data_IF_780862207877
#
_entry.id   IF_780862207877
#
_cell.length_a   1.000
_cell.length_b   1.000
_cell.length_c   1.000
_cell.angle_alpha   90.00
_cell.angle_beta   90.00
_cell.angle_gamma   90.00
#
_symmetry.space_group_name_H-M   'P 1'
#
loop_
_entity.id
_entity.type
_entity.pdbx_description
1 polymer ?
#
# COMPACT_ATOMS: atom_id res chain seq x y z
N UNK A 1 -10.20 -3.33 -4.75
CA UNK A 1 -11.66 -2.28 -3.69
C UNK A 1 -12.77 -3.59 -3.49
N UNK A 2 -13.30 -3.50 -2.61
CA UNK A 2 -14.51 -4.51 -2.62
C UNK A 2 -15.38 -3.86 -1.47
N UNK A 3 -16.63 -3.82 -1.71
CA UNK A 3 -17.75 -3.25 -0.73
C UNK A 3 -18.01 -4.60 0.90
N UNK A 4 -17.80 -3.68 1.83
CA UNK A 4 -17.67 -4.38 2.95
C UNK A 4 -18.20 -5.76 3.19
N UNK A 5 -19.64 -5.50 2.95
CA UNK A 5 -20.32 -6.88 3.14
C UNK A 5 -19.77 -7.88 2.44
N UNK A 6 -19.54 -7.88 1.34
CA UNK A 6 -18.98 -9.17 0.58
C UNK A 6 -17.32 -9.15 0.82
N UNK A 7 -16.65 -8.65 1.29
CA UNK A 7 -15.65 -8.50 2.08
C UNK A 7 -15.33 -9.32 3.13
N UNK A 8 -17.11 -8.93 3.86
CA UNK A 8 -16.95 -9.97 5.23
C UNK A 8 -17.24 -11.26 4.89
N UNK A 9 -18.09 -11.40 3.82
CA UNK A 9 -18.54 -12.77 3.39
C UNK A 9 -17.12 -13.65 2.87
N UNK A 10 -15.95 -12.89 2.48
CA UNK A 10 -15.08 -13.29 1.82
C UNK A 10 -13.86 -14.04 2.48
N UNK A 11 -13.80 -13.10 3.65
CA UNK A 11 -12.84 -13.30 4.76
C UNK A 11 -13.16 -14.27 5.33
N UNK A 12 -14.27 -14.81 5.60
CA UNK A 12 -14.72 -16.20 6.53
C UNK A 12 -13.73 -17.54 6.00
N UNK A 13 -13.51 -17.78 4.77
CA UNK A 13 -12.66 -18.12 3.57
C UNK A 13 -11.62 -18.40 3.67
N UNK A 14 -10.62 -17.52 4.32
CA UNK A 14 -9.38 -16.92 3.73
C UNK A 14 -8.47 -16.62 5.25
N UNK A 15 -7.67 -17.70 5.44
CA UNK A 15 -6.87 -17.50 6.25
C UNK A 15 -5.30 -16.42 6.04
N UNK A 16 -5.67 -16.24 5.17
CA UNK A 16 -3.92 -15.54 4.82
C UNK A 16 -4.15 -14.46 3.61
N UNK A 17 -4.17 -13.43 4.10
CA UNK A 17 -4.68 -11.81 3.16
C UNK A 17 -3.54 -10.89 2.84
N UNK A 18 -2.75 -10.76 1.52
CA UNK A 18 -2.43 -9.82 0.98
C UNK A 18 -3.18 -8.41 0.54
N UNK A 19 -3.01 -7.51 0.94
CA UNK A 19 -3.63 -5.73 0.20
C UNK A 19 -2.56 -4.90 0.85
N UNK A 20 -2.96 -4.23 -0.77
CA UNK A 20 -2.28 -2.93 -0.79
C UNK A 20 -2.85 -1.22 -0.15
N UNK A 21 -1.94 -0.50 0.85
CA UNK A 21 -2.33 0.49 0.42
C UNK A 21 -1.73 1.90 0.29
N UNK A 22 -1.99 2.11 -0.79
CA UNK A 22 -1.51 3.23 -2.06
C UNK A 22 -0.93 4.55 -1.44
N UNK A 23 -1.93 4.78 -0.73
CA UNK A 23 -1.78 6.43 -0.32
C UNK A 23 -2.82 6.37 1.29
N UNK A 24 -1.88 7.01 2.60
CA UNK A 24 -2.52 7.43 3.93
C UNK A 24 -3.63 8.44 3.80
N UNK A 25 -3.05 9.32 2.28
CA UNK A 25 -4.23 10.57 2.63
C UNK A 25 -4.98 10.03 1.52
N UNK A 26 -6.46 10.32 1.89
CA UNK A 26 -7.27 10.30 1.26
C UNK A 26 -7.92 10.72 -0.19
N UNK A 27 -7.34 12.20 0.47
CA UNK A 27 -7.56 12.92 -1.14
C UNK A 27 -6.87 12.94 -2.53
N UNK A 28 -5.21 12.03 -1.79
CA UNK A 28 -3.96 12.00 -2.98
C UNK A 28 -4.48 10.65 -3.57
N UNK A 29 -4.73 9.58 -2.38
CA UNK A 29 -5.02 8.68 -2.90
C UNK A 29 -6.65 8.26 -3.64
N UNK A 30 -7.73 9.43 -3.72
CA UNK A 30 -9.04 9.47 -4.96
C UNK A 30 -8.18 10.29 -5.78
N UNK A 31 -7.15 10.76 -5.76
CA UNK A 31 -6.80 11.54 -7.56
C UNK A 31 -6.37 10.19 -8.27
N UNK A 32 -5.55 9.54 -7.56
CA UNK A 32 -4.57 9.01 -8.44
C UNK A 32 -5.05 7.63 -8.57
N UNK A 33 -5.85 7.04 -7.72
CA UNK A 33 -6.87 5.29 -7.58
C UNK A 33 -7.61 5.83 -8.33
N UNK A 34 -8.63 6.96 -8.12
CA UNK A 34 -9.95 7.42 -8.31
C UNK A 34 -10.98 6.71 -7.45
N UNK A 35 -10.87 6.26 -6.25
CA UNK A 35 -11.39 6.13 -5.08
C UNK A 35 -10.82 6.69 -3.74
N UNK A 36 -11.37 6.85 -2.60
CA UNK A 36 -11.19 7.03 -1.12
C UNK A 36 -10.78 5.69 -0.53
N UNK A 37 -9.73 5.38 0.64
CA UNK A 37 -9.08 4.75 1.12
C UNK A 37 -9.86 4.15 2.38
N UNK A 38 -11.03 5.03 2.73
CA UNK A 38 -11.44 4.59 3.77
C UNK A 38 -12.39 3.73 3.43
N UNK A 39 -12.57 2.64 2.79
CA UNK A 39 -13.33 1.21 3.04
C UNK A 39 -12.16 0.18 2.53
N UNK A 40 -10.75 0.54 2.08
CA UNK A 40 -10.03 -0.20 2.21
C UNK A 40 -9.42 -0.29 3.69
N UNK A 41 -9.23 0.88 4.40
CA UNK A 41 -8.89 0.83 5.91
C UNK A 41 -9.70 0.19 6.50
N UNK A 42 -11.09 0.24 6.70
CA UNK A 42 -12.50 -0.01 6.86
C UNK A 42 -12.16 -2.18 7.02
N UNK A 43 -11.91 -2.70 5.75
CA UNK A 43 -11.52 -3.43 5.73
C UNK A 43 -10.07 -4.77 6.47
N UNK A 44 -9.26 -3.97 6.40
CA UNK A 44 -8.33 -3.96 6.80
C UNK A 44 -8.14 -3.69 8.61
N UNK A 45 -8.70 -3.02 9.00
CA UNK A 45 -9.39 -3.16 10.19
C UNK A 45 -9.98 -4.18 10.68
N UNK A 46 -11.28 -4.43 9.96
CA UNK A 46 -12.16 -5.96 10.31
C UNK A 46 -11.22 -7.29 10.01
N UNK A 47 -10.27 -7.05 8.97
CA UNK A 47 -9.56 -8.00 9.01
C UNK A 47 -8.82 -9.21 10.30
N UNK A 48 -8.03 -7.55 11.00
CA UNK A 48 -7.49 -7.82 11.81
C UNK A 48 -8.11 -8.27 12.67
N UNK A 49 -9.15 -7.38 13.52
CA UNK A 49 -10.18 -7.63 14.31
C UNK A 49 -10.80 -9.40 14.18
N UNK A 50 -10.69 -9.79 13.07
CA UNK A 50 -11.18 -11.38 12.69
C UNK A 50 -10.07 -12.63 12.85
N UNK A 51 -8.65 -11.64 13.29
CA UNK A 51 -7.64 -12.26 13.69
C UNK A 51 -7.00 -13.01 12.67
N UNK A 52 -7.41 -12.55 11.28
CA UNK A 52 -6.61 -13.17 9.87
C UNK A 52 -5.21 -12.40 9.54
N UNK A 53 -4.20 -13.26 9.34
CA UNK A 53 -3.17 -12.43 8.93
C UNK A 53 -2.73 -11.80 7.43
N UNK A 54 -2.79 -10.74 7.53
CA UNK A 54 -2.56 -10.04 6.87
C UNK A 54 -1.49 -9.49 6.37
N UNK A 55 -0.64 -9.42 5.14
CA UNK A 55 0.50 -8.64 4.56
C UNK A 55 0.06 -7.48 4.23
N UNK A 56 0.09 -6.09 4.70
CA UNK A 56 0.37 -4.60 4.38
C UNK A 56 0.95 -4.64 3.46
N UNK A 57 0.80 -4.15 2.45
CA UNK A 57 1.76 -3.68 1.39
C UNK A 57 1.86 -1.90 1.13
N UNK A 58 2.98 -1.41 0.98
CA UNK A 58 3.27 0.08 0.40
C UNK A 58 3.93 -0.32 -0.85
N UNK A 59 3.22 0.28 -2.34
CA UNK A 59 3.80 0.46 -3.51
C UNK A 59 4.31 1.67 -3.65
N UNK A 60 5.95 1.51 -3.30
CA UNK A 60 6.31 3.41 -3.09
C UNK A 60 6.75 4.07 -4.51
N UNK A 61 5.54 4.49 -4.87
CA UNK A 61 5.78 5.11 -6.29
C UNK A 61 6.37 6.48 -6.34
N UNK A 62 7.35 6.74 -7.03
CA UNK A 62 8.48 8.01 -7.10
C UNK A 62 7.10 9.49 -7.44
N UNK A 63 7.40 10.58 -6.74
CA UNK A 63 6.59 11.55 -7.24
C UNK A 63 4.99 11.62 -6.59
N UNK A 64 4.68 10.64 -5.63
CA UNK A 64 3.93 10.02 -4.86
C UNK A 64 3.35 9.58 -3.49
N UNK A 65 4.57 8.87 -3.15
CA UNK A 65 4.37 8.37 -2.03
C UNK A 65 5.48 8.02 -1.54
N UNK A 66 6.87 8.60 -2.08
CA UNK A 66 8.11 8.49 -1.77
C UNK A 66 8.71 8.92 -0.73
N UNK A 67 8.41 10.04 -0.49
CA UNK A 67 9.29 11.05 0.72
C UNK A 67 8.93 10.57 2.19
N UNK A 68 10.21 11.00 2.55
CA UNK A 68 10.54 10.60 4.32
C UNK A 68 8.72 10.90 4.95
N UNK A 69 8.60 12.21 4.83
CA UNK A 69 6.92 12.45 5.36
C UNK A 69 6.20 11.54 5.08
N UNK A 70 5.61 11.13 3.86
CA UNK A 70 5.05 10.28 3.37
C UNK A 70 4.97 8.70 4.54
N UNK A 71 6.33 8.60 4.70
CA UNK A 71 6.62 7.18 5.56
C UNK A 71 5.94 7.16 6.83
N UNK A 72 6.74 8.79 7.49
CA UNK A 72 6.17 9.23 8.98
C UNK A 72 4.78 9.25 9.33
N UNK A 73 3.81 9.31 8.27
CA UNK A 73 2.45 9.52 8.01
C UNK A 73 1.59 8.39 7.56
N UNK A 74 2.25 7.14 6.96
CA UNK A 74 2.14 5.72 7.40
C UNK A 74 2.40 5.12 8.25
N UNK A 75 3.60 4.88 9.27
CA UNK A 75 3.84 4.51 10.07
C UNK A 75 2.59 5.27 11.25
N UNK A 76 2.37 6.54 11.18
CA UNK A 76 1.40 7.23 12.47
C UNK A 76 0.22 6.21 12.28
N UNK A 77 -0.21 6.39 10.55
CA UNK A 77 -1.57 5.57 10.70
C UNK A 77 -1.81 4.03 10.59
N UNK A 78 -0.73 3.45 10.69
CA UNK A 78 -0.24 1.82 11.36
C UNK A 78 -0.11 1.65 12.86
N UNK A 79 0.34 2.53 13.22
CA UNK A 79 0.00 2.80 14.65
C UNK A 79 -1.31 2.71 15.28
N UNK A 80 -1.99 3.52 14.81
CA UNK A 80 -3.22 4.07 14.66
C UNK A 80 -4.31 3.03 14.82
N UNK A 81 -3.68 1.95 13.77
CA UNK A 81 -4.65 0.84 13.40
C UNK A 81 -3.94 -0.40 13.87
N UNK A 82 -3.24 -0.86 14.76
CA UNK A 82 -2.39 -1.42 15.88
C UNK A 82 -1.62 -2.38 14.12
N UNK A 83 -1.34 -1.78 13.44
CA UNK A 83 -0.44 -2.63 12.43
C UNK A 83 0.59 -2.66 12.97
N UNK A 84 1.41 -3.73 13.04
CA UNK A 84 2.98 -4.03 13.22
C UNK A 84 4.43 -4.53 11.97
N UNK A 85 3.48 -5.13 10.54
CA UNK A 85 4.15 -5.87 10.10
C UNK A 85 3.64 -5.01 9.20
N UNK A 86 4.57 -4.81 7.89
CA UNK A 86 4.61 -3.93 6.73
C UNK A 86 5.51 -4.64 5.26
N UNK A 87 5.31 -4.87 4.25
CA UNK A 87 6.09 -5.15 3.09
C UNK A 87 6.31 -3.33 2.65
N UNK A 88 7.43 -3.57 1.82
CA UNK A 88 7.24 -2.20 1.20
C UNK A 88 7.32 -2.94 -0.84
N UNK A 89 7.14 -2.55 -1.64
CA UNK A 89 6.99 -2.95 -3.05
C UNK A 89 7.66 -1.73 -3.83
N UNK A 90 9.03 -1.50 -3.45
CA UNK A 90 9.80 -0.47 -4.76
C UNK A 90 8.76 -0.49 -6.15
N UNK A 91 9.00 0.90 -6.83
CA UNK A 91 8.48 0.45 -7.77
C UNK A 91 9.46 0.21 -9.07
N UNK A 92 8.61 -0.34 -9.81
CA UNK A 92 9.12 -1.00 -11.56
C UNK A 92 8.05 -0.73 -12.36
N UNK A 93 8.28 -0.77 -14.04
CA UNK A 93 8.05 -0.25 -14.67
C UNK A 93 7.23 -1.83 -15.71
N UNK A 94 7.25 -3.13 -15.03
CA UNK A 94 6.70 -3.96 -15.51
C UNK A 94 5.17 -4.10 -16.43
N UNK A 95 4.52 -3.21 -15.66
CA UNK A 95 3.18 -2.59 -15.99
C UNK A 95 2.92 -1.95 -17.69
N UNK A 96 4.59 -1.32 -17.79
CA UNK A 96 4.27 -0.61 -19.44
C UNK A 96 3.56 -1.82 -20.30
N UNK A 97 4.44 -2.69 -20.86
CA UNK A 97 3.77 -3.82 -21.78
C UNK A 97 2.16 -3.54 -21.69
N UNK A 98 1.75 -3.75 -20.80
CA UNK A 98 0.18 -3.95 -20.68
C UNK A 98 -0.25 -2.62 -21.11
N UNK A 99 -0.08 -1.74 -20.84
CA UNK A 99 -0.65 -0.38 -21.45
C UNK A 99 -0.72 -0.43 -22.85
N UNK A 100 1.02 -0.62 -23.55
CA UNK A 100 1.00 -0.69 -24.89
C UNK A 100 0.21 -1.47 -25.47
N UNK A 101 0.16 -3.04 -24.92
CA UNK A 101 -0.77 -4.04 -25.68
C UNK A 101 -2.53 -3.29 -25.34
N UNK A 102 -2.97 -2.36 -24.43
CA UNK A 102 -4.54 -1.82 -24.76
C UNK A 102 -4.30 -1.00 -25.47
N UNK A 103 -3.42 -0.03 -25.87
CA UNK A 103 -3.41 1.39 -26.80
C UNK A 103 -3.55 2.18 -25.76
N UNK A 104 -3.14 2.30 -24.44
CA UNK A 104 -3.30 3.27 -23.45
C UNK A 104 -1.85 3.85 -23.05
N UNK A 105 -1.90 5.40 -22.90
CA UNK A 105 -0.74 6.04 -22.54
C UNK A 105 -0.34 5.27 -21.52
N UNK A 106 0.71 4.99 -20.85
CA UNK A 106 1.58 4.85 -19.77
C UNK A 106 2.13 5.90 -18.79
N UNK A 107 1.40 6.33 -18.01
CA UNK A 107 1.76 7.85 -17.14
C UNK A 107 3.08 8.01 -16.69
N UNK A 108 3.30 6.48 -16.34
CA UNK A 108 4.77 6.50 -15.01
C UNK A 108 6.09 6.17 -16.48
N UNK A 109 5.98 6.71 -17.70
CA UNK A 109 6.57 6.48 -18.84
C UNK A 109 8.05 6.86 -18.28
N UNK A 110 9.13 6.78 -18.27
CA UNK A 110 10.58 7.16 -18.20
C UNK A 110 11.23 7.45 -16.48
N UNK A 111 9.72 7.28 -15.85
CA UNK A 111 10.36 7.02 -14.35
C UNK A 111 10.80 5.70 -13.60
N UNK A 112 12.18 6.68 -13.48
CA UNK A 112 13.17 5.66 -13.08
C UNK A 112 12.74 4.31 -12.19
N UNK A 113 12.97 2.80 -12.25
CA UNK A 113 12.62 2.24 -11.32
C UNK A 113 13.31 2.62 -9.98
N UNK A 114 12.58 1.68 -9.04
CA UNK A 114 13.80 2.13 -7.58
C UNK A 114 14.13 0.37 -6.89
N UNK A 115 14.99 0.34 -6.29
CA UNK A 115 15.49 -0.69 -5.40
C UNK A 115 15.60 -0.65 -3.94
N UNK A 116 15.50 -1.60 -3.76
CA UNK A 116 15.62 -1.02 -1.72
C UNK A 116 16.30 -0.72 -1.63
N UNK A 117 17.57 -0.57 -1.53
CA UNK A 117 18.36 0.30 -1.10
C UNK A 117 18.15 1.97 -1.68
N UNK A 118 17.00 2.30 -2.24
CA UNK A 118 16.96 3.71 -2.54
C UNK A 118 15.61 3.89 -1.78
N UNK A 119 15.32 2.96 -1.04
CA UNK A 119 14.37 2.78 0.14
C UNK A 119 14.69 2.89 1.44
N UNK A 120 15.70 2.38 1.97
CA UNK A 120 16.63 2.31 3.08
C UNK A 120 16.32 3.19 4.13
N UNK A 121 16.27 4.60 4.22
CA UNK A 121 15.91 5.80 5.06
C UNK A 121 14.43 5.70 5.21
N UNK A 122 13.62 5.30 4.05
CA UNK A 122 12.07 4.92 4.28
C UNK A 122 11.57 4.09 4.58
N UNK A 123 12.66 3.07 4.69
CA UNK A 123 12.04 1.53 5.96
C UNK A 123 12.03 2.32 7.26
N UNK A 124 13.49 2.91 7.46
CA UNK A 124 14.25 3.17 8.90
C UNK A 124 12.97 4.31 9.60
N UNK A 125 12.61 4.63 9.04
CA UNK A 125 11.11 5.20 9.61
C UNK A 125 10.26 4.22 10.47
N UNK A 126 9.81 3.07 9.59
CA UNK A 126 9.02 2.06 10.05
C UNK A 126 9.51 1.42 11.35
N UNK A 127 10.65 1.01 11.37
CA UNK A 127 11.23 0.68 12.60
C UNK A 127 11.56 1.36 13.33
N UNK A 128 11.69 2.10 13.13
CA UNK A 128 11.75 3.50 13.91
C UNK A 128 10.58 3.75 14.99
N UNK A 129 9.59 3.56 14.37
CA UNK A 129 7.94 3.01 14.96
C UNK A 129 7.51 2.06 15.34
N UNK A 130 8.23 1.31 15.75
CA UNK A 130 8.22 -0.60 16.24
C UNK A 130 7.28 -1.22 14.94
N UNK A 131 7.29 -0.78 14.07
CA UNK A 131 6.72 -1.27 12.72
C UNK A 131 7.92 -2.16 11.82
N UNK A 132 7.59 -3.95 12.05
CA UNK A 132 8.31 -4.66 11.04
C UNK A 132 8.45 -4.13 9.75
N UNK A 133 9.50 -4.15 8.68
CA UNK A 133 9.16 -3.30 7.48
C UNK A 133 10.48 -3.78 6.82
N UNK A 134 9.48 -4.86 5.75
CA UNK A 134 10.65 -5.12 4.64
C UNK A 134 10.51 -5.19 3.45
N UNK A 135 11.25 -5.92 2.30
CA UNK A 135 11.52 -5.32 0.66
C UNK A 135 10.41 -6.91 0.43
#
# INVERSE_FOLDING_TARGET
FVEHEKFVDLIQYVDFIYTDLKHYNTLKHKRVVGVNNHLIIKNIHYAFAQNKTIVLRIPVIPNFNDSLNDAEEFASLFNSLNIDEVQLLPFHQFGENKYKLLGRRYEMEGIKALHPEDLYDYQQIFLDHDIHCYF
#
